data_IF_940290715750
#
_entry.id   IF_940290715750
#
_cell.length_a   1.000
_cell.length_b   1.000
_cell.length_c   1.000
_cell.angle_alpha   90.00
_cell.angle_beta   90.00
_cell.angle_gamma   90.00
#
_symmetry.space_group_name_H-M   'P 1'
#
loop_
_entity.id
_entity.type
_entity.pdbx_description
1 polymer ?
#
# COMPACT_ATOMS: atom_id res chain seq x y z
N UNK A 1 -16.44 -13.67 27.29
CA UNK A 1 -16.90 -14.22 25.85
C UNK A 1 -15.69 -13.83 25.07
N UNK A 2 -14.74 -14.91 24.75
CA UNK A 2 -13.90 -14.28 23.71
C UNK A 2 -13.90 -14.41 22.65
N UNK A 3 -14.52 -12.80 21.65
CA UNK A 3 -14.74 -13.06 20.22
C UNK A 3 -13.69 -13.47 19.88
N UNK A 4 -13.70 -14.69 19.11
CA UNK A 4 -12.16 -14.98 17.74
C UNK A 4 -12.61 -14.22 16.78
N UNK A 5 -11.07 -13.58 16.28
CA UNK A 5 -11.36 -12.65 15.12
C UNK A 5 -11.77 -13.68 14.25
N UNK A 6 -13.02 -13.37 13.30
CA UNK A 6 -13.44 -13.73 12.01
C UNK A 6 -12.45 -13.38 10.66
N UNK A 7 -12.02 -14.25 10.53
CA UNK A 7 -11.45 -14.06 9.16
C UNK A 7 -11.74 -13.42 8.08
N UNK A 8 -13.03 -13.31 7.63
CA UNK A 8 -14.26 -12.47 6.88
C UNK A 8 -13.61 -10.89 8.15
N UNK A 9 -13.50 -10.37 8.78
CA UNK A 9 -13.20 -9.20 9.42
C UNK A 9 -11.88 -8.88 8.89
N UNK A 10 -10.72 -9.61 9.29
CA UNK A 10 -9.55 -9.29 8.79
C UNK A 10 -9.76 -9.04 7.24
N UNK A 11 -10.06 -9.58 6.63
CA UNK A 11 -10.26 -9.81 4.87
C UNK A 11 -11.03 -8.29 5.17
N UNK A 12 -12.24 -7.97 5.11
CA UNK A 12 -12.48 -6.80 5.11
C UNK A 12 -11.63 -5.34 5.94
N UNK A 13 -10.67 -5.41 6.59
CA UNK A 13 -10.02 -4.90 7.30
C UNK A 13 -8.78 -4.60 6.23
N UNK A 14 -8.33 -5.67 6.39
CA UNK A 14 -7.39 -5.27 4.75
C UNK A 14 -7.85 -5.02 3.33
N UNK A 15 -8.95 -5.08 3.34
CA UNK A 15 -9.42 -4.79 1.52
C UNK A 15 -9.69 -3.27 1.68
N UNK A 16 -10.49 -2.66 2.67
CA UNK A 16 -10.40 -1.40 2.81
C UNK A 16 -9.09 -0.58 3.27
N UNK A 17 -8.05 -1.26 3.58
CA UNK A 17 -6.63 -0.14 4.17
C UNK A 17 -6.39 -0.56 2.61
N UNK A 18 -6.20 -1.98 1.97
CA UNK A 18 -5.14 -1.77 0.27
C UNK A 18 -6.09 -0.60 -0.64
N UNK A 19 -7.21 -0.92 -0.72
CA UNK A 19 -8.42 0.06 -1.67
C UNK A 19 -7.92 1.35 -1.29
N UNK A 20 -7.51 2.05 0.41
CA UNK A 20 -7.07 3.37 0.78
C UNK A 20 -5.54 3.45 -0.03
N UNK A 21 -4.57 2.50 -0.18
CA UNK A 21 -3.55 2.71 -0.39
C UNK A 21 -3.55 2.82 -1.70
N UNK A 22 -4.41 1.69 -2.88
CA UNK A 22 -3.77 1.73 -4.26
C UNK A 22 -5.15 3.08 -4.80
N UNK A 23 -5.78 3.77 -4.12
CA UNK A 23 -6.30 4.99 -4.87
C UNK A 23 -5.14 6.16 -4.82
N UNK A 24 -4.18 6.11 -3.96
CA UNK A 24 -2.96 7.58 -4.02
C UNK A 24 -2.18 6.82 -5.20
N UNK A 25 -1.29 5.73 -5.30
CA UNK A 25 -0.46 5.03 -5.93
C UNK A 25 -0.51 5.83 -7.19
N UNK A 26 -1.48 5.49 -7.93
CA UNK A 26 -0.88 6.14 -9.62
C UNK A 26 -1.28 7.69 -9.38
N UNK A 27 -1.83 8.42 -8.59
CA UNK A 27 -2.54 9.90 -8.31
C UNK A 27 -0.89 10.56 -7.79
N UNK A 28 0.11 9.89 -7.36
CA UNK A 28 1.48 9.97 -7.27
C UNK A 28 2.01 10.80 -7.90
N UNK A 29 2.10 10.56 -9.05
CA UNK A 29 2.86 10.51 -10.44
C UNK A 29 2.09 12.08 -10.67
N UNK A 30 1.05 12.07 -10.59
CA UNK A 30 0.19 13.17 -11.42
C UNK A 30 0.26 14.39 -10.36
N UNK A 31 0.14 14.44 -8.94
CA UNK A 31 0.34 15.25 -7.85
C UNK A 31 1.46 15.78 -7.41
N UNK A 32 2.38 14.98 -7.80
CA UNK A 32 4.36 15.18 -7.93
C UNK A 32 3.90 16.23 -8.84
N UNK A 33 3.86 15.93 -10.01
CA UNK A 33 4.09 16.76 -11.44
C UNK A 33 3.40 18.15 -11.08
N UNK A 34 2.19 18.08 -10.54
CA UNK A 34 1.54 19.29 -10.59
C UNK A 34 2.08 20.43 -9.50
N UNK A 35 2.65 19.76 -8.41
CA UNK A 35 3.43 20.79 -7.28
C UNK A 35 4.84 20.93 -8.02
N UNK A 36 5.72 20.42 -9.08
CA UNK A 36 6.91 21.36 -9.85
C UNK A 36 8.03 20.16 -9.25
N UNK A 37 7.40 18.37 -9.33
CA UNK A 37 8.44 17.31 -9.27
C UNK A 37 9.04 16.78 -10.49
N UNK A 38 10.50 16.74 -10.62
CA UNK A 38 10.73 15.99 -11.56
C UNK A 38 10.71 14.64 -11.73
N UNK A 39 10.21 13.71 -12.71
CA UNK A 39 10.48 12.51 -12.58
C UNK A 39 11.17 11.62 -11.75
N UNK A 40 12.80 11.73 -11.34
CA UNK A 40 13.09 11.33 -9.91
C UNK A 40 12.65 12.33 -8.92
N UNK A 41 12.25 13.10 -8.68
CA UNK A 41 11.64 13.38 -7.42
C UNK A 41 10.19 12.80 -7.19
N UNK A 42 9.53 12.65 -8.10
CA UNK A 42 8.37 11.85 -7.99
C UNK A 42 8.95 10.13 -7.95
N UNK A 43 9.80 9.94 -8.19
CA UNK A 43 10.35 8.60 -7.97
C UNK A 43 11.04 8.28 -6.31
N UNK A 44 11.71 9.53 -5.62
CA UNK A 44 11.99 9.52 -4.22
C UNK A 44 10.30 9.45 -3.63
N UNK A 45 9.46 10.46 -3.34
CA UNK A 45 8.07 10.45 -3.48
C UNK A 45 7.41 8.81 -3.22
N UNK A 46 7.96 8.06 -4.15
CA UNK A 46 6.84 7.41 -4.15
C UNK A 46 7.60 5.89 -3.06
N UNK A 47 9.08 5.89 -3.41
CA UNK A 47 9.95 5.70 -2.75
C UNK A 47 10.31 5.96 -1.04
N UNK A 48 9.99 6.63 -0.57
CA UNK A 48 9.75 7.13 0.53
C UNK A 48 8.97 6.62 1.61
N UNK A 49 7.96 5.96 1.09
CA UNK A 49 6.83 5.37 1.68
C UNK A 49 7.27 4.06 2.26
N UNK A 50 7.46 3.49 0.91
CA UNK A 50 8.66 2.37 1.13
C UNK A 50 9.65 2.13 1.85
N UNK A 51 10.38 3.48 1.68
CA UNK A 51 11.46 3.32 2.90
C UNK A 51 10.98 3.27 4.34
N UNK A 52 10.51 4.29 4.51
CA UNK A 52 9.44 4.65 6.14
C UNK A 52 8.65 3.70 6.00
N UNK A 53 8.20 2.42 5.49
CA UNK A 53 7.47 1.02 5.94
C UNK A 53 8.68 0.30 6.33
N UNK A 54 10.14 0.20 5.90
CA UNK A 54 10.37 -0.63 5.60
C UNK A 54 11.16 -0.42 7.36
N UNK A 55 11.61 0.57 7.30
CA UNK A 55 11.65 0.97 9.03
C UNK A 55 11.03 0.79 10.04
N UNK A 56 9.80 1.26 9.98
CA UNK A 56 8.60 1.31 10.93
C UNK A 56 7.89 -0.14 11.29
N UNK A 57 8.28 -1.43 10.45
CA UNK A 57 7.35 -2.10 10.30
C UNK A 57 8.16 -3.40 11.20
N UNK A 58 9.41 -3.26 11.10
CA UNK A 58 10.19 -4.39 12.47
C UNK A 58 9.50 -3.10 14.19
N UNK A 59 9.44 -2.30 14.00
CA UNK A 59 9.11 -1.65 15.13
C UNK A 59 7.84 -2.03 15.96
N UNK A 60 6.81 -1.30 14.82
CA UNK A 60 5.32 -1.91 14.87
C UNK A 60 5.05 -3.29 15.05
N UNK A 61 5.86 -4.24 14.52
CA UNK A 61 5.28 -5.57 14.82
C UNK A 61 6.08 -5.88 16.44
N UNK A 62 7.37 -5.49 16.82
CA UNK A 62 7.53 -5.38 18.30
C UNK A 62 6.33 -4.83 19.07
N UNK A 63 5.65 -3.57 18.78
CA UNK A 63 4.99 -3.23 19.19
C UNK A 63 3.48 -3.76 19.85
N UNK A 64 3.74 -4.23 18.47
CA UNK A 64 2.10 -5.33 18.61
C UNK A 64 2.48 -6.61 19.09
N UNK A 65 3.47 -7.47 19.30
CA UNK A 65 3.67 -8.28 20.03
C UNK A 65 3.62 -8.16 21.72
N UNK A 66 3.97 -6.66 21.65
CA UNK A 66 4.50 -6.76 23.53
C UNK A 66 3.11 -5.86 23.90
N UNK A 67 2.29 -4.90 23.19
CA UNK A 67 1.11 -4.38 23.61
C UNK A 67 -0.22 -4.84 22.64
N UNK A 68 -0.21 -6.04 22.22
CA UNK A 68 -1.34 -6.41 21.60
C UNK A 68 -1.42 -6.18 20.14
N UNK A 69 -2.45 -6.98 19.10
CA UNK A 69 -2.34 -6.88 17.69
C UNK A 69 -3.33 -5.81 17.48
N UNK A 70 -4.57 -5.36 18.25
CA UNK A 70 -5.37 -4.67 18.02
C UNK A 70 -4.97 -3.04 18.06
N UNK A 71 -3.86 -2.47 19.66
CA UNK A 71 -4.13 -1.57 19.29
C UNK A 71 -2.87 -0.84 18.42
N UNK A 72 -2.07 -1.77 18.17
CA UNK A 72 -1.10 -1.05 17.06
C UNK A 72 -1.58 -0.94 15.82
N UNK A 73 -2.49 -1.84 15.21
CA UNK A 73 -3.38 -1.58 13.83
C UNK A 73 -4.37 -0.64 14.33
N UNK A 74 -4.68 -0.29 15.34
CA UNK A 74 -5.23 0.68 15.35
C UNK A 74 -4.89 2.20 15.45
N UNK A 75 -2.99 2.64 16.25
CA UNK A 75 -2.29 3.51 15.89
C UNK A 75 -1.81 3.40 14.59
N UNK A 76 -1.53 2.48 13.68
CA UNK A 76 -1.12 2.64 12.29
C UNK A 76 -2.98 3.02 11.51
N UNK A 77 -3.28 2.82 11.59
CA UNK A 77 -5.25 3.33 11.14
C UNK A 77 -5.01 4.79 11.21
N UNK A 78 -4.65 5.09 12.99
CA UNK A 78 -4.63 6.86 12.80
C UNK A 78 -4.02 7.45 11.92
N UNK A 79 -2.43 7.25 11.96
CA UNK A 79 -1.64 7.92 11.30
C UNK A 79 -2.06 7.40 9.58
N UNK A 80 -2.37 6.53 9.20
CA UNK A 80 -2.59 6.55 7.55
C UNK A 80 -3.66 7.64 7.48
N UNK A 81 -4.49 7.74 8.82
CA UNK A 81 -6.01 9.19 8.49
C UNK A 81 -5.23 10.14 8.27
N UNK A 82 -4.18 10.11 9.12
CA UNK A 82 -3.40 11.96 9.11
C UNK A 82 -2.53 11.86 8.02
N UNK A 83 -1.84 10.82 6.79
CA UNK A 83 -1.03 11.12 6.17
C UNK A 83 -2.11 11.08 4.77
N UNK A 84 -3.26 10.66 5.14
CA UNK A 84 -4.38 10.71 3.98
C UNK A 84 -5.16 12.28 4.15
N UNK A 85 -5.36 12.91 5.12
CA UNK A 85 -5.38 14.00 5.18
C UNK A 85 -4.98 15.38 4.95
N UNK A 86 -3.26 14.99 5.03
CA UNK A 86 -2.30 15.65 4.64
C UNK A 86 -2.17 16.19 3.28
N UNK A 87 -2.34 14.29 2.76
CA UNK A 87 -2.54 14.74 1.10
C UNK A 87 -3.78 14.91 0.57
N UNK A 88 -4.31 15.37 0.88
CA UNK A 88 -5.68 15.98 0.65
C UNK A 88 -5.48 17.44 0.23
N UNK A 89 -5.02 18.06 1.78
CA UNK A 89 -4.90 19.37 2.36
C UNK A 89 -2.81 19.85 1.50
N UNK A 90 -2.66 18.81 0.48
CA UNK A 90 -1.76 19.22 0.09
C UNK A 90 -1.34 20.69 -1.15
N UNK A 91 -0.62 21.41 -0.89
CA UNK A 91 -0.69 22.17 -1.63
C UNK A 91 1.18 22.58 -2.05
N UNK A 92 2.40 21.92 -1.97
CA UNK A 92 3.51 21.97 -1.80
C UNK A 92 3.96 20.42 -1.91
N UNK A 93 5.15 20.08 -2.48
CA UNK A 93 5.85 18.86 -2.50
C UNK A 93 6.28 18.49 -1.19
N UNK A 94 7.12 19.52 -0.13
CA UNK A 94 7.18 19.02 1.15
C UNK A 94 6.17 18.51 2.17
N UNK A 95 4.71 19.15 1.54
CA UNK A 95 3.95 18.40 1.96
C UNK A 95 3.27 17.59 1.98
N UNK A 96 3.27 17.08 0.32
CA UNK A 96 3.40 15.49 -0.13
C UNK A 96 4.26 14.71 0.47
N UNK A 97 5.50 15.19 0.71
CA UNK A 97 6.82 13.99 1.15
C UNK A 97 6.19 13.81 2.82
N UNK A 98 5.43 14.96 3.55
CA UNK A 98 5.35 14.56 4.74
C UNK A 98 3.99 13.41 5.05
N UNK A 99 3.42 13.67 3.79
CA UNK A 99 1.77 12.95 4.01
C UNK A 99 2.39 11.14 3.78
N UNK A 100 3.38 11.03 2.75
CA UNK A 100 4.09 9.83 2.39
C UNK A 100 4.61 9.25 3.63
N UNK A 101 5.68 10.23 4.72
CA UNK A 101 6.32 9.34 5.42
C UNK A 101 5.50 9.22 6.46
N UNK A 102 4.41 9.99 6.97
CA UNK A 102 3.52 9.41 8.14
C UNK A 102 2.95 8.38 7.39
N UNK A 103 2.09 8.21 6.60
CA UNK A 103 1.53 7.29 5.89
C UNK A 103 2.64 5.68 5.71
N UNK A 104 3.75 5.51 5.52
CA UNK A 104 5.24 5.22 5.59
C UNK A 104 5.30 4.27 6.79
N UNK A 105 5.25 5.45 7.49
CA UNK A 105 5.26 4.96 9.27
C UNK A 105 4.79 3.92 9.44
N UNK A 106 2.88 4.53 9.50
CA UNK A 106 1.95 3.94 9.83
C UNK A 106 1.51 2.35 8.64
N UNK A 107 2.53 1.96 7.90
CA UNK A 107 1.86 1.06 6.72
C UNK A 107 2.54 -0.73 7.57
N UNK A 108 2.64 -0.58 8.91
CA UNK A 108 3.13 -1.59 8.94
C UNK A 108 1.75 -2.67 9.50
N UNK A 109 0.61 -1.85 9.44
CA UNK A 109 -0.39 -2.57 9.30
C UNK A 109 -0.77 -4.30 8.69
N UNK A 110 0.22 -4.57 7.37
CA UNK A 110 0.13 -5.65 6.70
C UNK A 110 0.95 -6.46 7.55
N UNK A 111 1.82 -6.24 8.08
CA UNK A 111 2.34 -7.28 8.99
C UNK A 111 1.63 -7.55 9.93
N UNK A 112 1.02 -6.83 10.89
CA UNK A 112 0.39 -7.23 11.72
C UNK A 112 -0.85 -8.26 11.41
N UNK A 113 -1.30 -7.80 10.15
CA UNK A 113 -3.09 -8.61 9.94
C UNK A 113 -2.42 -9.59 9.58
N UNK A 114 -1.13 -9.88 8.64
CA UNK A 114 -0.40 -11.25 8.61
C UNK A 114 -0.28 -12.04 9.77
N UNK A 115 -0.02 -11.52 10.80
CA UNK A 115 0.24 -12.09 11.94
C UNK A 115 -1.40 -12.39 13.20
N UNK A 116 -2.29 -11.46 12.85
CA UNK A 116 -3.37 -11.63 13.30
C UNK A 116 -4.01 -12.83 12.81
N UNK A 117 -3.92 -13.23 11.01
CA UNK A 117 -4.39 -14.34 10.57
C UNK A 117 -3.60 -15.65 10.64
N UNK A 118 -2.49 -15.58 10.94
CA UNK A 118 -1.23 -16.94 11.24
C UNK A 118 -1.67 -17.15 12.91
N UNK A 119 -2.27 -16.16 13.75
CA UNK A 119 -2.69 -16.25 15.38
C UNK A 119 -3.77 -17.16 14.94
N UNK A 120 -5.02 -16.62 14.20
CA UNK A 120 -6.60 -17.54 14.14
C UNK A 120 -6.29 -18.66 13.46
N UNK A 121 -5.61 -18.97 12.25
CA UNK A 121 -5.33 -19.48 12.02
C UNK A 121 -4.72 -21.32 12.15
N UNK A 122 -5.39 -22.18 12.14
CA UNK A 122 -4.28 -23.52 12.23
C UNK A 122 -3.14 -23.59 11.02
N UNK A 123 -2.24 -24.73 11.78
CA UNK A 123 -1.24 -24.50 10.92
C UNK A 123 -1.27 -25.11 9.65
N UNK A 124 -2.04 -26.21 8.77
CA UNK A 124 -2.73 -27.08 7.96
C UNK A 124 -3.45 -26.10 7.22
N UNK A 125 -4.48 -24.63 7.80
CA UNK A 125 -5.28 -23.46 7.15
C UNK A 125 -4.51 -22.24 6.83
N UNK A 126 -3.32 -22.12 7.49
CA UNK A 126 -2.69 -20.97 7.27
C UNK A 126 -1.78 -20.55 5.87
N UNK A 127 -1.97 -21.52 4.94
CA UNK A 127 -2.00 -21.09 3.63
C UNK A 127 -3.28 -20.32 2.48
N UNK A 128 -4.12 -20.79 2.82
CA UNK A 128 -5.82 -20.68 3.16
C UNK A 128 -6.35 -19.28 3.19
N UNK A 129 -5.56 -19.34 4.87
CA UNK A 129 -5.48 -17.58 5.53
C UNK A 129 -5.06 -16.33 4.58
N UNK A 130 -3.69 -17.16 4.80
CA UNK A 130 -2.68 -15.76 3.88
C UNK A 130 -3.39 -15.73 2.72
N UNK A 131 -4.12 -16.69 1.46
CA UNK A 131 -4.49 -16.53 0.55
C UNK A 131 -6.08 -15.38 0.61
N UNK A 132 -6.71 -14.91 1.93
CA UNK A 132 -7.33 -14.15 1.55
C UNK A 132 -6.91 -12.62 1.86
N UNK A 133 -5.28 -12.61 2.39
CA UNK A 133 -4.82 -11.34 2.58
C UNK A 133 -4.80 -11.15 0.82
N UNK A 134 -4.19 -12.21 0.12
CA UNK A 134 -3.76 -11.97 -0.86
C UNK A 134 -5.49 -11.72 -2.14
N UNK A 135 -6.09 -11.88 -1.76
CA UNK A 135 -7.72 -11.92 -2.55
C UNK A 135 -7.71 -10.36 -2.36
N UNK A 136 -7.32 -9.57 -0.77
CA UNK A 136 -7.86 -8.15 0.02
C UNK A 136 -6.86 -7.02 -0.92
N UNK A 137 -5.61 -7.72 -1.53
CA UNK A 137 -4.49 -7.23 -2.04
C UNK A 137 -5.13 -7.14 -3.94
N UNK A 138 -5.76 -8.22 -4.46
CA UNK A 138 -5.81 -8.24 -5.58
C UNK A 138 -7.44 -7.21 -5.52
N UNK A 139 -8.51 -6.99 -4.80
CA UNK A 139 -9.14 -5.89 -4.70
C UNK A 139 -8.63 -4.49 -4.84
N UNK A 140 -7.61 -4.35 -3.55
CA UNK A 140 -6.99 -2.66 -3.75
C UNK A 140 -6.91 -2.28 -4.65
N UNK A 141 -5.52 -3.50 -5.56
CA UNK A 141 -5.35 -3.17 -6.89
C UNK A 141 -5.71 -3.02 -8.16
N UNK A 142 -7.39 -3.60 -7.83
CA UNK A 142 -8.46 -3.30 -8.92
C UNK A 142 -8.83 -2.22 -8.76
N UNK A 143 -10.42 -1.97 -7.60
CA UNK A 143 -10.58 -0.55 -6.98
C UNK A 143 -9.69 0.40 -6.73
N UNK A 144 -8.65 0.21 -6.09
CA UNK A 144 -7.72 1.75 -5.97
C UNK A 144 -7.34 2.47 -7.11
N UNK A 145 -6.50 2.25 -7.76
CA UNK A 145 -6.48 2.96 -9.19
C UNK A 145 -7.86 3.60 -9.90
N UNK A 146 -8.51 2.83 -9.76
CA UNK A 146 -9.96 3.28 -10.88
C UNK A 146 -10.34 4.00 -9.94
N UNK A 147 -10.99 4.12 -8.65
CA UNK A 147 -11.66 5.22 -7.74
C UNK A 147 -10.70 6.24 -7.81
N UNK A 148 -9.26 6.25 -7.23
CA UNK A 148 -8.39 7.28 -7.67
C UNK A 148 -8.33 8.08 -9.17
N UNK A 149 -8.33 7.85 -10.08
CA UNK A 149 -8.28 7.90 -11.30
C UNK A 149 -9.31 8.82 -11.40
N UNK A 150 -10.87 8.64 -11.13
CA UNK A 150 -11.96 8.85 -11.59
C UNK A 150 -12.24 10.44 -10.37
N UNK A 151 -12.05 10.06 -9.05
CA UNK A 151 -11.31 11.58 -7.70
C UNK A 151 -10.88 12.45 -8.22
N UNK A 152 -9.49 12.00 -9.05
CA UNK A 152 -8.55 13.03 -9.19
C UNK A 152 -8.98 13.88 -10.29
N UNK A 153 -9.74 13.09 -11.05
CA UNK A 153 -9.93 13.62 -12.62
C UNK A 153 -11.60 14.94 -11.95
N UNK A 154 -11.67 15.07 -10.96
CA UNK A 154 -13.31 15.85 -10.51
C UNK A 154 -12.66 16.51 -9.43
N UNK A 155 -11.93 15.99 -8.21
CA UNK A 155 -11.96 16.67 -7.27
C UNK A 155 -10.83 16.69 -7.16
N UNK A 156 -9.35 16.37 -7.63
CA UNK A 156 -8.27 16.29 -7.62
C UNK A 156 -7.32 15.69 -6.53
N UNK A 157 -6.59 16.16 -5.78
CA UNK A 157 -6.17 15.57 -4.73
C UNK A 157 -6.78 15.82 -3.04
N UNK A 158 -7.19 17.05 -3.07
CA UNK A 158 -8.62 16.72 -2.00
C UNK A 158 -9.51 15.84 -1.66
N UNK A 159 -10.19 15.53 -2.82
CA UNK A 159 -11.18 14.17 -3.18
C UNK A 159 -10.32 13.13 -2.81
N UNK A 160 -9.14 13.03 -3.65
CA UNK A 160 -8.67 11.84 -3.60
C UNK A 160 -8.06 11.54 -1.72
N UNK A 161 -7.97 12.38 -1.57
CA UNK A 161 -7.20 12.27 0.44
C UNK A 161 -8.41 12.16 1.39
N UNK A 162 -9.61 12.86 0.95
CA UNK A 162 -10.50 12.68 1.60
C UNK A 162 -11.46 11.67 1.61
N UNK A 163 -11.32 10.85 0.70
CA UNK A 163 -11.88 9.57 0.18
C UNK A 163 -11.22 8.31 0.92
N UNK A 164 -9.73 8.41 0.56
CA UNK A 164 -9.39 7.39 1.41
C UNK A 164 -9.19 7.49 2.72
N UNK A 165 -9.47 8.68 3.49
CA UNK A 165 -9.28 9.05 5.35
C UNK A 165 -10.40 8.90 5.32
N UNK A 166 -11.96 8.76 4.55
CA UNK A 166 -13.11 8.31 4.84
C UNK A 166 -12.84 6.64 5.05
N UNK A 167 -12.81 6.06 4.45
CA UNK A 167 -12.08 4.81 3.91
C UNK A 167 -11.66 3.98 5.16
N UNK A 168 -10.53 5.24 5.66
CA UNK A 168 -9.57 4.68 6.89
C UNK A 168 -10.47 5.12 8.14
N UNK A 169 -11.23 5.69 8.27
CA UNK A 169 -11.86 6.07 9.51
C UNK A 169 -12.85 5.27 9.57
N UNK A 170 -13.78 4.50 8.71
CA UNK A 170 -14.41 3.42 8.47
C UNK A 170 -13.73 2.18 8.98
N UNK A 171 -12.41 1.75 8.40
CA UNK A 171 -11.84 1.18 8.64
C UNK A 171 -11.30 1.02 10.04
N UNK A 172 -10.76 1.92 11.03
CA UNK A 172 -10.73 2.53 12.32
C UNK A 172 -12.12 1.78 13.02
N UNK A 173 -13.13 2.24 12.54
CA UNK A 173 -14.14 2.13 13.43
C UNK A 173 -14.55 0.44 13.35
N UNK A 174 -14.30 -0.09 12.29
CA UNK A 174 -14.48 -1.42 12.12
C UNK A 174 -13.54 -2.40 12.92
N UNK A 175 -12.09 -2.17 13.04
CA UNK A 175 -11.06 -2.42 13.92
C UNK A 175 -11.19 -2.38 15.05
N UNK A 176 -12.17 -0.91 15.60
CA UNK A 176 -12.23 -1.07 17.12
C UNK A 176 -13.43 -1.74 17.21
N UNK A 177 -14.60 -2.07 16.48
CA UNK A 177 -16.15 -3.03 17.35
C UNK A 177 -15.84 -4.50 17.15
N UNK A 178 -14.75 -4.48 15.90
CA UNK A 178 -15.40 -6.31 15.07
C UNK A 178 -13.87 -6.94 15.40
N UNK A 179 -12.51 -5.87 15.43
CA UNK A 179 -11.04 -7.04 15.82
C UNK A 179 -11.57 -7.14 16.95
N UNK A 180 -11.19 -8.84 18.00
CA UNK A 180 -10.65 -8.88 19.31
C UNK A 180 -9.47 -8.67 19.37
N UNK A 181 -8.95 -8.54 20.49
CA UNK A 181 -7.45 -8.73 20.66
C UNK A 181 -7.13 -10.02 20.40
N UNK A 182 -6.04 -10.41 19.51
CA UNK A 182 -5.68 -11.76 19.10
C UNK A 182 -4.96 -12.30 19.67
N UNK A 183 -3.98 -11.33 20.20
CA UNK A 183 -2.63 -12.31 21.33
C UNK A 183 -3.10 -12.70 22.39
N UNK A 184 -2.71 -14.09 22.40
CA UNK A 184 -3.37 -14.76 23.94
C UNK A 184 -2.42 -14.67 25.18
N UNK A 185 -2.93 -13.75 26.18
CA UNK A 185 -2.19 -13.99 27.07
C UNK A 185 -1.41 -15.23 27.73
N UNK A 186 -0.42 -15.00 27.85
CA UNK A 186 0.26 -16.22 28.64
C UNK A 186 1.39 -17.04 27.46
N UNK A 187 1.37 -16.67 26.62
CA UNK A 187 2.01 -17.75 25.07
C UNK A 187 3.87 -17.00 25.39
N UNK A 188 4.01 -18.31 25.07
CA UNK A 188 5.69 -18.23 25.77
C UNK A 188 6.03 -16.73 25.34
N UNK A 189 7.11 -15.99 26.19
CA UNK A 189 7.33 -14.23 26.20
C UNK A 189 7.62 -14.69 24.70
N UNK A 190 7.17 -13.83 23.67
CA UNK A 190 7.53 -14.13 22.20
C UNK A 190 8.84 -13.75 22.64
N UNK A 191 9.97 -14.94 22.37
CA UNK A 191 11.54 -14.35 21.75
C UNK A 191 11.39 -13.50 21.20
N UNK A 192 12.16 -12.12 22.06
CA UNK A 192 12.06 -10.94 21.10
C UNK A 192 12.81 -10.93 20.29
N UNK A 193 12.09 -10.76 18.93
CA UNK A 193 12.45 -11.03 17.84
C UNK A 193 13.29 -9.79 17.42
N UNK A 194 14.77 -9.88 18.09
CA UNK A 194 15.55 -8.67 18.62
C UNK A 194 16.30 -8.42 16.84
N UNK A 195 16.44 -7.15 16.67
CA UNK A 195 17.50 -6.99 15.01
C UNK A 195 18.33 -8.05 15.22
N UNK A 196 18.90 -8.87 16.37
CA UNK A 196 19.36 -9.84 16.26
C UNK A 196 18.94 -11.14 15.60
N UNK A 197 17.83 -11.35 15.80
CA UNK A 197 17.09 -12.63 15.36
C UNK A 197 16.70 -12.45 13.47
N UNK A 198 16.46 -11.47 13.48
CA UNK A 198 15.88 -11.15 11.92
C UNK A 198 17.55 -11.58 11.19
N UNK A 199 18.31 -10.46 11.85
CA UNK A 199 19.95 -10.54 11.08
C UNK A 199 20.59 -12.55 11.28
N UNK A 200 20.31 -13.24 12.15
CA UNK A 200 20.32 -14.77 12.50
C UNK A 200 19.46 -15.27 11.92
N UNK A 201 18.07 -15.00 11.45
CA UNK A 201 17.58 -15.23 10.36
C UNK A 201 17.95 -15.25 8.79
N UNK A 202 18.49 -14.13 8.26
CA UNK A 202 19.13 -13.77 7.15
C UNK A 202 20.56 -14.86 7.19
N UNK A 203 21.30 -15.43 7.98
CA UNK A 203 22.51 -16.21 8.20
C UNK A 203 21.80 -17.57 7.49
N UNK A 204 20.38 -17.82 7.22
CA UNK A 204 19.80 -19.01 7.05
C UNK A 204 19.64 -18.78 5.77
N UNK A 205 20.18 -19.89 4.60
CA UNK A 205 20.91 -19.74 2.92
C UNK A 205 19.14 -19.84 2.50
N UNK A 206 18.74 -20.69 3.02
CA UNK A 206 17.32 -20.48 2.29
C UNK A 206 16.02 -19.38 2.63
N UNK A 207 16.08 -18.96 3.08
CA UNK A 207 15.47 -17.40 4.17
C UNK A 207 15.92 -16.67 3.93
N UNK A 208 16.97 -16.72 3.32
CA UNK A 208 17.78 -15.11 3.06
C UNK A 208 17.49 -14.89 1.07
N UNK A 209 17.47 -16.54 0.49
CA UNK A 209 17.32 -16.45 -0.95
C UNK A 209 15.90 -15.94 -1.06
N UNK A 210 15.04 -16.90 0.14
CA UNK A 210 13.21 -16.39 -0.77
C UNK A 210 13.21 -14.60 -0.02
N UNK A 211 13.56 -14.15 0.68
CA UNK A 211 13.75 -12.36 0.73
C UNK A 211 14.08 -11.51 0.16
N UNK A 212 15.57 -12.39 -0.43
CA UNK A 212 15.81 -11.31 -1.74
C UNK A 212 14.66 -11.35 -3.20
N UNK A 213 14.51 -12.80 -2.88
CA UNK A 213 13.69 -13.24 -4.78
C UNK A 213 12.56 -12.33 -4.44
N UNK A 214 12.20 -11.93 -2.83
CA UNK A 214 10.92 -11.31 -2.52
C UNK A 214 11.19 -9.86 -2.53
N UNK A 215 12.15 -9.30 -2.26
CA UNK A 215 12.75 -8.04 -2.73
C UNK A 215 12.61 -8.01 -4.19
N UNK A 216 13.50 -8.60 -4.84
CA UNK A 216 13.86 -8.24 -6.09
C UNK A 216 12.19 -8.50 -7.01
N UNK A 217 11.41 -8.98 -6.84
CA UNK A 217 9.84 -9.20 -7.37
C UNK A 217 9.35 -7.68 -6.89
N UNK A 218 9.45 -7.78 -5.52
CA UNK A 218 8.12 -6.31 -5.24
C UNK A 218 9.33 -5.05 -5.66
N UNK A 219 10.68 -5.12 -6.02
CA UNK A 219 11.56 -4.01 -6.28
C UNK A 219 10.74 -3.67 -7.91
N UNK A 220 10.53 -4.79 -9.00
CA UNK A 220 10.50 -4.85 -10.05
C UNK A 220 9.12 -4.27 -10.51
N UNK A 221 8.28 -4.92 -9.64
CA UNK A 221 6.78 -4.65 -9.52
C UNK A 221 6.45 -3.04 -9.29
N UNK A 222 7.01 -2.43 -7.78
CA UNK A 222 6.80 -0.87 -7.91
C UNK A 222 7.67 -0.07 -8.70
N UNK A 223 8.69 -0.42 -9.41
CA UNK A 223 9.23 0.55 -10.43
C UNK A 223 8.35 0.32 -11.80
N UNK A 224 7.84 -0.90 -12.18
CA UNK A 224 6.99 -0.60 -13.12
C UNK A 224 6.02 -0.10 -12.90
N UNK A 225 5.04 0.13 -11.98
CA UNK A 225 4.12 1.10 -11.72
C UNK A 225 3.93 2.36 -11.40
N UNK A 226 5.44 3.04 -10.80
CA UNK A 226 5.99 4.35 -10.44
C UNK A 226 6.40 5.13 -12.09
N UNK A 227 7.00 4.56 -12.64
CA UNK A 227 7.62 4.42 -14.09
C UNK A 227 6.45 4.30 -14.98
N UNK A 228 5.49 3.84 -15.00
CA UNK A 228 4.33 3.38 -15.92
C UNK A 228 3.42 4.58 -15.93
N UNK A 229 3.39 5.10 -14.32
CA UNK A 229 2.77 5.94 -14.24
C UNK A 229 3.16 7.78 -14.92
N UNK A 230 4.56 7.71 -14.37
CA UNK A 230 5.03 8.88 -15.55
C UNK A 230 5.15 8.90 -16.66
N UNK A 231 5.81 7.39 -17.34
CA UNK A 231 5.31 7.24 -18.99
C UNK A 231 4.34 7.58 -19.23
N UNK A 232 3.26 7.17 -19.21
CA UNK A 232 1.55 7.40 -19.49
C UNK A 232 1.43 9.03 -19.39
N UNK A 233 2.15 9.99 -18.55
CA UNK A 233 1.59 11.49 -18.34
C UNK A 233 2.87 11.81 -19.58
N UNK A 234 3.93 11.55 -20.03
CA UNK A 234 5.01 11.90 -20.90
C UNK A 234 4.19 11.35 -22.39
N UNK A 235 3.68 10.33 -22.13
CA UNK A 235 3.09 10.23 -23.44
C UNK A 235 2.11 10.69 -24.30
N UNK A 236 1.08 10.62 -23.69
CA UNK A 236 -0.42 10.84 -23.84
C UNK A 236 -1.21 12.19 -23.51
N UNK A 237 -0.09 13.27 -22.87
CA UNK A 237 -0.52 14.44 -22.14
C UNK A 237 0.22 15.63 -22.45
N UNK A 238 1.28 15.37 -23.06
CA UNK A 238 2.46 16.30 -24.16
C UNK A 238 2.09 16.71 -25.44
N UNK A 239 2.10 17.54 -25.78
CA UNK A 239 1.49 17.94 -27.37
C UNK A 239 2.94 18.24 -27.95
N UNK A 240 3.70 17.46 -28.05
CA UNK A 240 4.92 17.17 -28.46
C UNK A 240 5.83 15.92 -27.47
N UNK A 241 6.89 15.57 -28.10
CA UNK A 241 7.81 14.50 -26.85
C UNK A 241 8.42 15.25 -25.88
N UNK A 242 8.09 14.92 -24.60
CA UNK A 242 8.39 15.03 -23.53
C UNK A 242 9.47 14.57 -23.52
N UNK A 243 10.70 15.27 -24.00
CA UNK A 243 11.99 14.83 -24.04
C UNK A 243 11.97 14.05 -22.24
N UNK A 244 12.53 12.76 -22.91
CA UNK A 244 13.09 12.29 -21.39
C UNK A 244 14.53 12.60 -21.50
N UNK A 245 14.72 13.69 -20.81
CA UNK A 245 16.82 13.92 -20.59
C UNK A 245 16.34 14.09 -19.07
N UNK A 246 17.13 13.57 -18.27
CA UNK A 246 17.62 13.36 -16.82
C UNK A 246 18.04 14.78 -16.07
N UNK A 247 17.69 15.65 -16.79
CA UNK A 247 18.16 17.29 -16.27
C UNK A 247 17.63 17.95 -15.67
N UNK A 248 18.34 18.55 -14.56
CA UNK A 248 17.84 19.50 -13.29
C UNK A 248 17.19 21.01 -13.49
N UNK A 249 16.93 20.78 -14.98
CA UNK A 249 16.11 21.45 -15.80
C UNK A 249 14.51 21.96 -16.08
N UNK A 250 13.66 22.38 -15.03
CA UNK A 250 12.20 22.26 -15.49
C UNK A 250 11.59 22.72 -16.73
N UNK A 251 10.95 22.17 -17.62
CA UNK A 251 10.13 23.11 -18.35
C UNK A 251 8.55 22.52 -17.94
N UNK A 252 7.95 23.81 -17.55
CA UNK A 252 6.90 23.69 -16.98
C UNK A 252 5.49 22.86 -17.83
N UNK A 253 5.57 22.02 -16.96
CA UNK A 253 4.47 20.90 -17.37
C UNK A 253 3.25 21.03 -17.32
N UNK A 254 2.37 21.90 -18.41
CA UNK A 254 1.28 22.58 -18.13
C UNK A 254 0.11 22.24 -17.34
N UNK A 255 0.00 22.91 -16.19
CA UNK A 255 -1.10 22.86 -15.55
C UNK A 255 -2.68 22.82 -15.37
N UNK A 256 -3.38 22.66 -16.59
CA UNK A 256 -4.52 22.82 -17.11
C UNK A 256 -5.07 21.69 -16.29
N UNK A 257 -6.18 22.05 -15.57
CA UNK A 257 -7.02 21.36 -15.22
C UNK A 257 -7.72 20.44 -15.89
N UNK A 258 -7.96 20.26 -17.61
CA UNK A 258 -8.39 19.64 -18.50
C UNK A 258 -6.92 18.33 -18.48
N UNK A 259 -5.78 18.88 -18.40
CA UNK A 259 -4.61 17.54 -18.92
C UNK A 259 -4.54 16.82 -17.70
N UNK A 260 -4.81 17.46 -16.47
CA UNK A 260 -5.03 17.12 -15.10
C UNK A 260 -6.03 15.34 -14.81
N UNK A 261 -7.11 16.29 -15.52
CA UNK A 261 -8.44 15.02 -15.42
C UNK A 261 -7.80 14.07 -15.98
N UNK A 262 -7.38 14.44 -17.85
CA UNK A 262 -7.37 13.10 -18.29
C UNK A 262 -6.06 12.16 -17.94
N UNK A 263 -5.03 12.68 -17.61
CA UNK A 263 -3.96 12.33 -16.54
C UNK A 263 -4.61 11.22 -15.88
N UNK A 264 -5.27 11.94 -14.59
CA UNK A 264 -6.20 10.92 -13.67
C UNK A 264 -6.66 9.77 -14.13
N UNK A 265 -7.35 10.07 -15.03
CA UNK A 265 -8.69 9.05 -15.42
C UNK A 265 -7.68 7.95 -16.32
N UNK A 266 -6.82 8.34 -17.31
CA UNK A 266 -5.85 7.40 -17.76
C UNK A 266 -5.09 6.20 -17.12
N UNK A 267 -4.50 7.12 -16.29
CA UNK A 267 -3.62 6.23 -14.90
C UNK A 267 -4.95 5.35 -14.64
N UNK A 268 -5.51 5.87 -13.62
CA UNK A 268 -6.54 4.88 -12.81
C UNK A 268 -7.11 3.74 -13.94
N UNK A 269 -7.37 4.32 -14.91
CA UNK A 269 -8.27 2.93 -15.79
C UNK A 269 -7.16 1.49 -16.04
N UNK A 270 -6.01 2.38 -16.42
CA UNK A 270 -5.03 0.76 -16.55
C UNK A 270 -4.44 0.36 -16.02
N UNK A 271 -4.55 1.05 -14.82
CA UNK A 271 -4.13 -0.20 -13.54
C UNK A 271 -5.45 -0.90 -13.08
N UNK A 272 -6.55 -0.14 -12.86
CA UNK A 272 -7.55 -0.87 -13.18
C UNK A 272 -7.49 -2.56 -14.02
N UNK A 273 -7.64 -2.29 -15.04
CA UNK A 273 -7.39 -3.58 -16.24
C UNK A 273 -6.19 -4.55 -15.77
N UNK A 274 -5.06 -3.68 -15.37
CA UNK A 274 -3.95 -4.50 -15.05
C UNK A 274 -4.39 -5.30 -13.57
N UNK A 275 -4.91 -4.85 -12.59
CA UNK A 275 -5.29 -5.24 -11.85
C UNK A 275 -6.44 -6.58 -11.97
N UNK A 276 -7.35 -6.31 -12.84
CA UNK A 276 -8.07 -7.02 -13.19
C UNK A 276 -7.41 -8.47 -13.97
N UNK A 277 -6.65 -8.31 -14.87
CA UNK A 277 -5.69 -9.32 -15.66
C UNK A 277 -5.12 -10.04 -14.90
N UNK A 278 -4.75 -9.36 -13.69
CA UNK A 278 -3.56 -10.48 -12.71
C UNK A 278 -4.99 -11.21 -11.67
N UNK A 279 -5.57 -10.66 -11.17
CA UNK A 279 -6.75 -11.18 -10.41
C UNK A 279 -7.16 -12.32 -10.93
N UNK A 280 -7.27 -12.30 -12.46
CA UNK A 280 -7.59 -13.12 -13.69
C UNK A 280 -6.44 -14.69 -14.22
N UNK A 281 -5.27 -14.16 -13.76
CA UNK A 281 -4.33 -14.96 -13.91
C UNK A 281 -3.74 -15.92 -12.22
N UNK A 282 -3.67 -14.80 -11.32
CA UNK A 282 -3.89 -15.72 -10.28
C UNK A 282 -5.15 -16.47 -9.77
N UNK A 283 -6.43 -16.22 -10.14
CA UNK A 283 -7.45 -16.57 -9.44
C UNK A 283 -8.12 -18.02 -10.47
N UNK A 284 -7.35 -17.81 -11.94
CA UNK A 284 -7.62 -19.23 -12.87
C UNK A 284 -5.79 -19.29 -12.99
N UNK A 285 -5.10 -19.49 -13.74
CA UNK A 285 -3.95 -20.44 -13.95
C UNK A 285 -3.19 -20.62 -12.89
N UNK A 286 -3.01 -19.79 -11.76
CA UNK A 286 -2.16 -20.54 -10.96
C UNK A 286 -2.78 -21.11 -9.94
N UNK A 287 -4.23 -20.97 -9.89
CA UNK A 287 -5.08 -22.10 -8.60
C UNK A 287 -4.68 -23.42 -9.76
N UNK A 288 -5.04 -23.41 -10.53
CA UNK A 288 -5.22 -24.84 -11.37
C UNK A 288 -3.93 -25.36 -11.37
N UNK A 289 -2.71 -24.95 -11.23
CA UNK A 289 -1.37 -25.20 -11.06
C UNK A 289 -1.19 -25.72 -9.95
N UNK A 290 -1.03 -25.12 -8.61
CA UNK A 290 -1.54 -25.25 -7.66
C UNK A 290 -1.95 -26.40 -6.63
N UNK A 291 -3.48 -26.63 -7.55
CA UNK A 291 -4.17 -28.07 -7.41
C UNK A 291 -3.19 -29.23 -7.94
N UNK A 292 -2.26 -29.24 -8.49
CA UNK A 292 -1.82 -30.47 -9.75
C UNK A 292 -0.65 -31.00 -8.96
N UNK A 293 0.00 -29.87 -7.97
CA UNK A 293 1.17 -30.16 -7.16
C UNK A 293 0.96 -30.76 -6.11
#
# INVERSE_FOLDING_TARGET
MSRTASLRVVFGIVSLDLIGFGILIPQLGVYGVKFGASPFTVGLLISVYSLMQLVAAPVLGRLSDRYGRRPVLLLSQVGSLLGYVLFALAHSLPLLFLARVIDGISGGNIATAQAVVADITRPEERARGMGVIGAAFGLGFVLGPALGGFLGAWGGNLAIGLFAAGLVAVNLVCTWFFLPESRVEGGPEGHVRTLKGAVQALRLPVVARCLVLMLLFTTAFSQMEGTFSVYLLTRFLSVGPVALEGGLFLHPVMTDTAVLREASLRAGWLFAVVGVLSALVQGGVVRRLASRS
#
